data_IF_820282127892
#
_entry.id   IF_820282127892
#
_cell.length_a   1.000
_cell.length_b   1.000
_cell.length_c   1.000
_cell.angle_alpha   90.00
_cell.angle_beta   90.00
_cell.angle_gamma   90.00
#
_symmetry.space_group_name_H-M   'P 1'
#
loop_
_entity.id
_entity.type
_entity.pdbx_description
1 polymer ?
#
# COMPACT_ATOMS: atom_id res chain seq x y z
N UNK A 1 -11.79 6.31 -6.61
CA UNK A 1 -12.26 5.10 -5.58
C UNK A 1 -12.82 5.57 -4.35
N UNK A 2 -13.81 5.06 -3.66
CA UNK A 2 -14.01 5.56 -2.24
C UNK A 2 -14.20 3.92 -1.28
N UNK A 3 -14.57 4.29 0.19
CA UNK A 3 -14.69 2.98 0.75
C UNK A 3 -15.99 3.02 1.40
N UNK A 4 -16.76 1.85 1.32
CA UNK A 4 -18.60 1.93 1.80
C UNK A 4 -18.58 0.71 2.81
N UNK A 5 -18.90 0.43 3.80
CA UNK A 5 -19.42 -0.87 4.32
C UNK A 5 -17.76 -1.49 4.60
N UNK A 6 -16.69 -1.16 4.85
CA UNK A 6 -15.66 -2.31 4.16
C UNK A 6 -15.07 -2.36 3.48
N UNK A 7 -15.92 -1.95 2.08
CA UNK A 7 -15.42 -2.31 0.72
C UNK A 7 -14.85 -1.37 0.08
N UNK A 8 -13.67 -1.60 -1.12
CA UNK A 8 -13.15 -0.30 -2.24
C UNK A 8 -14.22 -0.73 -3.29
N UNK A 9 -14.95 0.54 -3.29
CA UNK A 9 -15.93 0.90 -4.34
C UNK A 9 -15.64 1.53 -5.71
N UNK A 10 -15.88 1.86 -6.75
CA UNK A 10 -15.75 2.71 -7.87
C UNK A 10 -17.16 4.00 -8.20
N UNK A 11 -17.01 4.43 -8.63
CA UNK A 11 -18.02 5.50 -8.56
C UNK A 11 -19.61 5.32 -9.06
N UNK A 12 -19.77 4.28 -9.24
CA UNK A 12 -21.14 3.65 -9.01
C UNK A 12 -21.56 3.06 -8.09
N UNK A 13 -20.82 2.92 -7.16
CA UNK A 13 -20.89 2.41 -5.63
C UNK A 13 -20.96 0.93 -5.88
N UNK A 14 -20.18 0.52 -7.00
CA UNK A 14 -20.20 -1.01 -7.18
C UNK A 14 -18.92 -1.58 -6.65
N UNK A 15 -18.77 -2.69 -5.82
CA UNK A 15 -16.95 -3.47 -5.51
C UNK A 15 -16.16 -3.54 -6.75
N UNK A 16 -14.69 -2.89 -6.03
CA UNK A 16 -13.83 -3.51 -6.97
C UNK A 16 -12.73 -3.87 -6.74
N UNK A 17 -12.23 -4.31 -7.51
CA UNK A 17 -11.08 -4.99 -6.71
C UNK A 17 -9.83 -4.50 -8.17
N UNK A 18 -9.24 -4.39 -7.24
CA UNK A 18 -7.28 -4.19 -8.20
C UNK A 18 -6.30 -5.11 -8.06
N UNK A 19 -5.71 -5.46 -8.91
CA UNK A 19 -5.13 -6.72 -8.94
C UNK A 19 -3.84 -5.78 -9.78
N UNK A 20 -2.12 -5.75 -9.51
CA UNK A 20 -1.13 -5.52 -10.03
C UNK A 20 0.21 -5.41 -9.35
N UNK A 21 1.30 -4.95 -9.85
CA UNK A 21 2.50 -5.51 -9.16
C UNK A 21 2.96 -4.20 -8.47
N UNK A 22 3.58 -4.77 -7.63
CA UNK A 22 4.60 -3.96 -6.57
C UNK A 22 5.70 -3.95 -7.33
N UNK A 23 6.62 -2.43 -7.71
CA UNK A 23 8.22 -2.35 -7.97
C UNK A 23 8.51 -2.73 -6.92
N UNK A 24 9.52 -3.24 -6.86
CA UNK A 24 10.75 -3.30 -5.76
C UNK A 24 11.13 -2.13 -5.37
N UNK A 25 11.92 -1.79 -3.99
CA UNK A 25 12.54 -0.82 -3.72
C UNK A 25 13.53 -0.03 -4.83
N UNK A 26 12.93 1.23 -4.64
CA UNK A 26 13.24 2.56 -5.33
C UNK A 26 14.92 2.58 -4.87
N UNK A 27 15.29 2.50 -4.01
CA UNK A 27 16.65 2.99 -3.18
C UNK A 27 17.68 1.76 -3.53
N UNK A 28 17.05 0.60 -4.33
CA UNK A 28 18.27 -0.29 -4.70
C UNK A 28 18.57 -0.54 -5.70
N UNK A 29 19.69 -0.69 -6.40
CA UNK A 29 19.93 -0.91 -7.93
C UNK A 29 19.53 -1.87 -8.30
N UNK A 30 18.61 -2.51 -7.59
CA UNK A 30 18.03 -4.08 -8.17
C UNK A 30 16.27 -3.27 -8.67
N UNK A 31 16.08 -2.50 -8.06
CA UNK A 31 14.80 -2.04 -8.13
C UNK A 31 14.66 -0.46 -9.09
N UNK A 32 15.48 0.30 -8.26
CA UNK A 32 15.63 2.03 -9.07
C UNK A 32 15.52 1.71 -10.86
N UNK A 33 15.94 0.27 -11.44
CA UNK A 33 15.78 0.63 -12.97
C UNK A 33 14.56 0.51 -13.67
N UNK A 34 13.41 -0.11 -12.96
CA UNK A 34 12.29 -0.61 -13.38
C UNK A 34 11.37 0.77 -13.19
N UNK A 35 11.70 1.85 -12.49
CA UNK A 35 11.10 2.79 -12.14
C UNK A 35 10.66 3.48 -13.81
N UNK A 36 10.05 3.38 -14.49
CA UNK A 36 9.90 3.73 -15.75
C UNK A 36 8.61 3.92 -16.60
N UNK A 37 8.28 4.90 -17.17
CA UNK A 37 7.10 4.72 -17.93
C UNK A 37 6.89 3.58 -18.53
N UNK A 38 7.76 2.69 -19.31
CA UNK A 38 7.89 1.25 -20.34
C UNK A 38 7.24 0.56 -19.55
N UNK A 39 7.74 0.36 -18.14
CA UNK A 39 7.54 -1.01 -17.45
C UNK A 39 5.85 -0.74 -17.12
N UNK A 40 5.78 0.75 -16.75
CA UNK A 40 4.58 0.40 -16.23
C UNK A 40 3.43 0.35 -17.39
N UNK A 41 3.70 0.62 -18.57
CA UNK A 41 2.88 0.09 -20.09
C UNK A 41 2.99 -0.92 -20.56
N UNK A 42 4.02 -1.60 -20.02
CA UNK A 42 4.11 -3.60 -20.46
C UNK A 42 3.51 -4.07 -19.36
N UNK A 43 3.14 -3.66 -18.06
CA UNK A 43 2.04 -4.26 -16.66
C UNK A 43 0.89 -3.91 -17.18
N UNK A 44 0.66 -2.61 -17.74
CA UNK A 44 -1.00 -2.66 -18.28
C UNK A 44 -1.39 -3.22 -19.37
N UNK A 45 -0.27 -3.35 -20.54
CA UNK A 45 -0.66 -3.87 -22.00
C UNK A 45 -0.91 -5.69 -22.01
N UNK A 46 0.38 -5.71 -21.19
CA UNK A 46 1.05 -7.04 -21.30
C UNK A 46 0.59 -8.31 -20.44
N UNK A 47 0.19 -7.51 -18.86
CA UNK A 47 0.20 -8.50 -17.87
C UNK A 47 -1.29 -7.82 -17.36
N UNK A 48 -1.78 -7.00 -17.97
CA UNK A 48 -3.34 -6.35 -18.13
C UNK A 48 -3.90 -5.96 -16.37
N UNK A 49 -2.81 -5.61 -16.04
CA UNK A 49 -2.96 -5.10 -14.30
C UNK A 49 -3.58 -3.66 -14.74
N UNK A 50 -4.55 -3.65 -13.37
CA UNK A 50 -5.07 -2.16 -13.05
C UNK A 50 -4.81 -1.47 -12.23
N UNK A 51 -3.59 -1.45 -11.65
CA UNK A 51 -2.75 -0.72 -9.96
C UNK A 51 -1.49 -1.16 -10.67
N UNK A 52 -0.46 -0.44 -10.01
CA UNK A 52 0.78 -0.47 -9.86
C UNK A 52 1.45 0.03 -8.96
N UNK A 53 2.26 -0.21 -8.24
CA UNK A 53 3.09 0.11 -6.59
C UNK A 53 4.13 0.65 -6.42
N UNK A 54 4.53 1.96 -6.88
CA UNK A 54 5.86 2.32 -6.48
C UNK A 54 6.27 2.52 -5.36
N UNK A 55 6.96 1.50 -4.81
CA UNK A 55 7.63 0.84 -3.21
C UNK A 55 8.99 2.36 -3.33
N UNK A 56 8.79 3.25 -2.54
CA UNK A 56 9.82 4.66 -2.39
C UNK A 56 10.84 3.88 -1.07
N UNK A 57 11.59 3.48 -1.27
CA UNK A 57 12.74 3.54 -0.05
C UNK A 57 13.10 4.88 0.77
N UNK A 58 13.03 4.70 1.43
CA UNK A 58 12.90 5.99 2.41
C UNK A 58 14.18 5.96 3.53
N UNK A 59 14.66 5.20 4.54
CA UNK A 59 15.64 4.82 5.00
C UNK A 59 16.60 3.86 4.64
N UNK A 60 16.51 3.11 3.90
CA UNK A 60 17.14 2.21 3.25
C UNK A 60 17.97 2.04 2.26
N UNK A 61 19.33 1.87 1.81
CA UNK A 61 19.85 2.37 0.42
C UNK A 61 19.91 3.50 0.42
N UNK A 62 20.12 4.17 -0.96
CA UNK A 62 19.68 5.20 -1.43
C UNK A 62 18.46 6.21 -1.23
N UNK A 63 18.03 5.92 -0.40
CA UNK A 63 16.46 6.24 0.09
C UNK A 63 16.21 7.57 0.53
N UNK A 64 14.74 8.02 0.23
CA UNK A 64 14.22 9.30 0.39
C UNK A 64 15.00 10.19 1.37
N UNK A 65 15.42 9.58 2.51
CA UNK A 65 16.18 10.20 3.52
C UNK A 65 17.28 10.86 3.10
N UNK A 66 18.06 10.19 2.46
CA UNK A 66 19.60 10.02 1.96
C UNK A 66 19.60 11.22 0.59
N UNK A 67 18.50 10.82 -0.33
CA UNK A 67 18.44 11.42 -1.69
C UNK A 67 16.68 11.40 -2.09
N UNK A 68 16.11 12.30 -1.69
CA UNK A 68 14.85 13.18 -1.73
C UNK A 68 14.43 13.59 -3.11
N UNK A 69 15.52 14.23 -3.60
CA UNK A 69 15.23 14.67 -5.19
C UNK A 69 15.22 13.27 -5.91
N UNK A 70 15.59 12.45 -6.03
CA UNK A 70 16.06 11.37 -6.72
C UNK A 70 14.63 10.59 -6.38
N UNK A 71 14.58 9.95 -4.90
CA UNK A 71 13.38 9.75 -4.87
C UNK A 71 12.06 9.94 -5.43
N UNK A 72 11.94 11.18 -5.22
CA UNK A 72 10.60 11.54 -5.67
C UNK A 72 10.33 11.33 -7.50
N UNK A 73 11.72 11.92 -7.90
CA UNK A 73 11.54 11.46 -9.48
C UNK A 73 11.26 10.46 -10.27
N UNK A 74 11.72 9.42 -9.26
CA UNK A 74 11.15 8.21 -9.60
C UNK A 74 9.72 7.81 -9.75
N UNK A 75 9.34 8.26 -7.91
CA UNK A 75 7.78 8.14 -7.84
C UNK A 75 6.78 8.78 -8.81
N UNK A 76 7.34 10.21 -9.03
CA UNK A 76 6.75 11.03 -9.90
C UNK A 76 6.35 10.25 -11.34
N UNK A 77 7.49 9.69 -11.90
CA UNK A 77 7.31 8.84 -12.84
C UNK A 77 6.53 7.81 -13.23
N UNK A 78 6.65 6.97 -12.10
CA UNK A 78 5.51 5.94 -12.01
C UNK A 78 4.05 6.74 -12.14
N UNK A 79 3.87 7.41 -11.14
CA UNK A 79 2.69 8.10 -10.85
C UNK A 79 2.43 8.77 -12.54
N UNK A 80 2.94 9.17 -13.32
CA UNK A 80 2.19 10.12 -14.06
C UNK A 80 2.20 8.96 -15.50
N UNK A 81 3.11 7.83 -15.43
CA UNK A 81 3.10 6.82 -16.17
C UNK A 81 1.16 5.89 -15.82
N UNK A 82 1.24 5.64 -14.84
CA UNK A 82 0.07 5.27 -14.13
C UNK A 82 -1.20 5.85 -14.81
N UNK A 83 -1.09 7.86 -14.92
CA UNK A 83 -2.10 8.35 -14.92
C UNK A 83 -2.45 8.24 -16.36
N UNK A 84 -1.57 8.28 -17.25
CA UNK A 84 -1.05 8.39 -18.93
C UNK A 84 -2.03 7.26 -19.21
N UNK A 85 -1.88 5.97 -19.20
CA UNK A 85 -2.40 4.56 -18.88
C UNK A 85 -3.80 4.40 -18.54
N UNK A 86 -4.19 5.02 -17.81
CA UNK A 86 -5.55 5.06 -17.01
C UNK A 86 -5.70 3.82 -16.16
N UNK A 87 -4.86 3.73 -15.31
CA UNK A 87 -4.15 2.52 -14.27
C UNK A 87 -4.25 3.18 -13.26
N UNK A 88 -4.79 3.04 -11.61
CA UNK A 88 -4.21 3.40 -10.42
C UNK A 88 -3.31 2.95 -9.72
N UNK A 89 -2.18 3.75 -9.09
CA UNK A 89 -1.02 3.94 -8.62
C UNK A 89 -1.03 4.11 -6.73
N UNK A 90 -0.43 3.12 -6.17
CA UNK A 90 -0.32 3.30 -4.91
C UNK A 90 1.14 4.16 -4.57
N UNK A 91 1.22 5.03 -4.15
CA UNK A 91 2.24 5.72 -3.35
C UNK A 91 2.85 5.29 -1.81
N UNK A 92 3.75 4.56 -2.08
CA UNK A 92 4.13 3.61 -0.86
C UNK A 92 5.53 4.38 -0.01
N UNK A 93 4.94 5.13 1.01
CA UNK A 93 6.45 5.07 1.84
C UNK A 93 6.55 4.12 2.31
N UNK A 94 7.89 3.12 2.15
CA UNK A 94 8.36 2.20 1.84
C UNK A 94 9.22 2.50 3.23
N UNK A 95 9.04 2.23 4.44
CA UNK A 95 9.91 1.88 5.44
C UNK A 95 9.35 0.91 6.91
N UNK A 96 10.31 0.93 7.48
CA UNK A 96 9.51 0.07 8.37
C UNK A 96 9.67 1.11 10.11
N UNK A 97 10.27 1.99 9.87
CA UNK A 97 10.92 2.98 10.81
C UNK A 97 9.80 4.35 10.93
N UNK A 98 8.64 4.28 9.82
CA UNK A 98 8.61 6.04 9.52
C UNK A 98 8.00 6.72 10.66
N UNK A 99 7.67 6.09 12.33
CA UNK A 99 7.27 6.81 12.82
C UNK A 99 8.35 8.11 13.37
N UNK A 100 9.68 7.30 13.35
CA UNK A 100 10.69 8.44 13.61
C UNK A 100 11.01 9.83 12.30
N UNK A 101 10.31 9.21 11.07
CA UNK A 101 10.20 10.21 9.99
C UNK A 101 9.16 10.71 9.82
N UNK A 102 8.35 10.73 10.96
CA UNK A 102 6.86 11.30 11.19
C UNK A 102 6.77 13.04 9.97
N UNK A 103 7.72 13.65 10.51
CA UNK A 103 7.70 15.13 9.28
C UNK A 103 7.59 14.84 8.23
N UNK A 104 8.79 13.92 7.75
CA UNK A 104 9.16 13.77 6.09
C UNK A 104 8.32 13.37 5.22
N UNK A 105 7.57 12.25 6.01
CA UNK A 105 6.29 11.65 5.40
C UNK A 105 5.23 12.80 5.01
N UNK A 106 4.76 13.28 6.13
CA UNK A 106 4.11 14.80 6.14
C UNK A 106 3.83 15.54 4.78
N UNK A 107 5.68 15.91 4.95
CA UNK A 107 6.13 16.61 3.76
C UNK A 107 5.81 16.20 2.52
N UNK A 108 6.20 14.70 2.34
CA UNK A 108 6.30 13.93 1.21
C UNK A 108 5.08 13.87 0.53
N UNK A 109 4.12 13.62 1.22
CA UNK A 109 2.24 12.97 0.82
C UNK A 109 1.79 14.89 0.81
N UNK A 110 2.18 15.87 1.48
CA UNK A 110 1.66 16.52 0.86
C UNK A 110 1.87 17.46 -0.48
N UNK A 111 3.53 17.34 -0.99
CA UNK A 111 3.33 17.62 -2.22
C UNK A 111 3.15 16.28 -3.30
N UNK A 112 3.14 15.38 -2.82
CA UNK A 112 2.12 14.03 -3.88
C UNK A 112 0.66 14.57 -3.50
N UNK A 113 -0.10 14.67 -2.76
CA UNK A 113 -0.99 15.26 -2.48
C UNK A 113 -1.68 16.60 -3.33
N UNK A 114 -0.73 18.07 -3.40
CA UNK A 114 -0.76 19.24 -4.10
C UNK A 114 -0.30 18.71 -5.94
N UNK A 115 0.21 17.72 -5.72
CA UNK A 115 0.44 17.79 -7.89
C UNK A 115 -0.51 17.10 -7.79
N UNK A 116 -0.98 15.86 -7.22
CA UNK A 116 -1.98 14.38 -8.27
C UNK A 116 -2.99 14.20 -7.19
N UNK A 117 -3.64 14.81 -6.17
CA UNK A 117 -4.28 14.58 -5.26
C UNK A 117 -5.86 14.87 -6.05
N UNK A 118 -5.90 15.47 -6.87
CA UNK A 118 -6.93 16.12 -7.87
C UNK A 118 -7.47 14.34 -9.25
N UNK A 119 -6.20 13.80 -9.29
CA UNK A 119 -6.35 12.55 -10.01
C UNK A 119 -6.75 11.23 -9.19
N UNK A 120 -7.68 10.89 -9.72
CA UNK A 120 -8.27 9.46 -9.06
C UNK A 120 -8.03 8.39 -9.00
N UNK A 121 -6.80 8.34 -9.70
CA UNK A 121 -5.59 7.24 -10.23
C UNK A 121 -4.88 7.07 -8.81
N UNK A 122 -4.71 8.11 -7.78
CA UNK A 122 -3.81 7.95 -6.50
C UNK A 122 -4.47 7.38 -5.37
N UNK A 123 -3.75 6.51 -4.92
CA UNK A 123 -3.79 5.60 -3.68
C UNK A 123 -2.40 5.68 -2.78
N UNK A 124 -2.69 6.34 -1.83
CA UNK A 124 -1.55 6.57 -0.83
C UNK A 124 -1.49 5.62 0.22
N UNK A 125 -0.20 4.63 0.43
CA UNK A 125 0.04 3.57 1.46
C UNK A 125 1.33 4.47 2.66
N UNK A 126 0.79 5.29 3.58
CA UNK A 126 1.86 5.88 4.19
C UNK A 126 2.39 5.37 5.46
N UNK A 127 2.98 3.81 5.74
CA UNK A 127 3.98 3.11 6.19
C UNK A 127 3.62 1.85 5.47
N UNK A 128 5.08 1.59 5.17
CA UNK A 128 4.54 -0.09 4.57
C UNK A 128 4.65 -1.13 5.34
N UNK A 129 5.43 -1.38 6.60
CA UNK A 129 5.58 -2.15 7.35
C UNK A 129 6.17 -1.84 8.87
N UNK A 130 5.49 -1.31 9.63
CA UNK A 130 5.36 -1.14 10.86
C UNK A 130 6.17 -2.70 11.30
N UNK A 131 7.25 -2.45 12.23
CA UNK A 131 7.29 -3.56 12.71
C UNK A 131 7.10 -3.95 14.23
N UNK A 132 7.11 -4.81 15.17
CA UNK A 132 6.59 -5.24 16.27
C UNK A 132 6.32 -4.12 17.24
N UNK A 133 5.79 -3.13 16.75
CA UNK A 133 5.11 -2.01 17.60
C UNK A 133 3.97 -1.40 18.16
N UNK A 134 3.58 -1.10 19.13
CA UNK A 134 2.45 -1.09 19.65
C UNK A 134 1.51 -0.49 18.45
N UNK A 135 0.44 -1.02 18.42
CA UNK A 135 -0.54 -0.19 17.08
C UNK A 135 -1.49 1.27 18.17
N UNK A 136 -1.66 1.37 19.25
CA UNK A 136 -2.04 2.24 19.86
C UNK A 136 -0.78 3.68 19.74
N UNK A 137 -0.09 3.17 20.72
CA UNK A 137 0.79 3.86 21.20
C UNK A 137 2.44 4.36 20.19
N UNK A 138 2.12 3.89 19.17
CA UNK A 138 3.25 3.65 17.84
C UNK A 138 2.34 4.31 16.92
N UNK A 139 1.96 3.33 16.20
CA UNK A 139 1.51 3.25 14.54
C UNK A 139 -0.10 4.12 14.22
N UNK A 140 -1.02 3.93 15.21
CA UNK A 140 -2.02 4.43 15.13
C UNK A 140 -2.15 6.50 15.30
N UNK A 141 -1.22 6.85 16.16
CA UNK A 141 -0.66 8.01 16.09
C UNK A 141 0.25 9.07 14.84
N UNK A 142 0.79 8.06 14.22
CA UNK A 142 1.36 8.63 13.23
C UNK A 142 0.52 8.41 11.97
N UNK A 143 -0.41 7.74 11.67
CA UNK A 143 -1.07 7.41 10.91
C UNK A 143 -2.27 8.59 10.80
N UNK A 144 -2.86 9.28 11.85
CA UNK A 144 -3.72 10.58 12.45
C UNK A 144 -2.65 11.41 11.88
N UNK A 145 -1.88 11.75 12.08
CA UNK A 145 -0.88 12.94 11.68
C UNK A 145 -0.85 12.96 10.14
N UNK A 146 -0.63 12.06 9.16
CA UNK A 146 -0.67 12.10 8.14
C UNK A 146 -1.60 11.79 7.00
N UNK A 147 -2.46 11.16 7.98
CA UNK A 147 -4.37 11.16 7.01
C UNK A 147 -4.33 12.70 7.52
N UNK A 148 -4.21 13.19 7.90
CA UNK A 148 -4.86 14.78 8.38
C UNK A 148 -4.15 15.50 7.49
N UNK A 149 -2.55 15.77 7.47
CA UNK A 149 -2.22 16.33 6.49
C UNK A 149 -2.55 16.05 5.13
N UNK A 150 -2.71 15.02 4.67
CA UNK A 150 -3.33 14.64 3.66
C UNK A 150 -4.29 15.12 3.00
N UNK A 151 -5.34 14.32 3.78
CA UNK A 151 -6.87 15.52 3.80
C UNK A 151 -7.21 16.54 3.88
N UNK A 152 -5.87 17.39 4.49
CA UNK A 152 -5.95 19.07 4.36
C UNK A 152 -6.38 19.95 2.70
N UNK A 153 -5.40 18.55 1.95
CA UNK A 153 -5.42 19.16 0.40
C UNK A 153 -6.11 18.13 -0.44
N UNK A 154 -6.13 17.11 -0.15
CA UNK A 154 -7.00 15.90 -1.23
C UNK A 154 -8.22 15.08 -0.30
N UNK A 155 -9.06 15.24 -0.19
CA UNK A 155 -10.35 15.31 0.68
C UNK A 155 -10.84 13.75 0.17
N UNK A 156 -10.61 13.24 -0.66
CA UNK A 156 -11.16 12.26 -1.10
C UNK A 156 -10.44 10.54 -1.88
N UNK A 157 -9.20 10.79 -2.48
CA UNK A 157 -8.78 9.56 -3.00
C UNK A 157 -7.89 8.81 -1.40
N UNK A 158 -8.24 7.35 -1.80
CA UNK A 158 -7.97 6.42 -0.76
C UNK A 158 -6.49 6.48 0.02
N UNK A 159 -6.67 6.34 1.00
CA UNK A 159 -4.98 6.18 1.90
C UNK A 159 -5.16 4.62 2.96
N UNK A 160 -4.01 3.66 2.64
CA UNK A 160 -4.32 2.48 3.28
C UNK A 160 -2.93 3.21 4.07
N UNK A 161 -3.18 2.25 5.32
CA UNK A 161 -2.57 2.56 6.51
C UNK A 161 -1.75 0.77 7.43
N UNK A 162 -0.26 1.28 6.67
CA UNK A 162 0.10 0.00 7.78
C UNK A 162 0.05 -0.54 8.94
N UNK A 163 0.17 -1.95 8.90
CA UNK A 163 -0.23 -2.35 10.61
C UNK A 163 0.85 -2.65 11.14
N UNK A 164 0.88 -3.24 12.44
CA UNK A 164 2.19 -3.79 13.18
C UNK A 164 2.11 -4.96 12.74
N UNK A 165 3.43 -5.54 12.91
CA UNK A 165 3.98 -6.76 12.70
C UNK A 165 4.36 -7.16 10.91
N UNK A 166 5.34 -6.45 10.68
CA UNK A 166 4.98 -6.30 8.82
C UNK A 166 3.61 -6.48 8.01
N UNK A 167 2.72 -5.61 8.77
CA UNK A 167 1.36 -5.43 8.27
C UNK A 167 0.55 -6.63 8.20
N UNK A 168 0.62 -7.43 9.45
CA UNK A 168 -0.32 -8.30 9.69
C UNK A 168 -1.27 -8.30 10.82
N UNK A 169 -0.95 -7.07 11.43
CA UNK A 169 -1.96 -7.04 12.79
C UNK A 169 -3.42 -6.52 12.37
N UNK A 170 -3.98 -6.75 11.32
CA UNK A 170 -5.20 -5.75 10.71
C UNK A 170 -6.36 -6.58 11.76
N UNK A 171 -6.67 -7.06 12.71
CA UNK A 171 -7.61 -7.29 13.47
C UNK A 171 -7.54 -6.31 14.63
N UNK A 172 -5.69 -5.96 15.22
CA UNK A 172 -6.00 -5.06 15.88
C UNK A 172 -5.95 -3.73 15.48
N UNK A 173 -5.64 -3.30 14.38
CA UNK A 173 -6.08 -1.84 13.87
C UNK A 173 -7.62 -2.04 13.78
N UNK A 174 -8.34 -3.08 13.17
CA UNK A 174 -10.13 -3.13 13.57
C UNK A 174 -10.32 -2.85 14.50
N UNK A 175 -9.78 -3.25 15.63
CA UNK A 175 -10.37 -2.87 16.81
C UNK A 175 -10.37 -1.70 17.51
N UNK A 176 -9.59 -0.63 16.69
CA UNK A 176 -9.17 0.79 17.17
C UNK A 176 -9.20 1.25 15.81
N UNK A 177 -9.76 1.91 15.21
CA UNK A 177 -9.37 2.35 13.38
C UNK A 177 -9.19 4.04 13.88
N UNK A 178 -8.20 4.01 12.86
CA UNK A 178 -8.06 5.53 12.68
C UNK A 178 -9.22 6.27 11.84
N UNK A 179 -9.78 7.40 12.25
CA UNK A 179 -11.30 8.08 12.01
C UNK A 179 -10.75 8.69 11.27
N UNK A 180 -11.39 8.44 9.82
CA UNK A 180 -11.69 9.64 8.76
C UNK A 180 -12.23 8.56 7.54
N UNK A 181 -12.48 9.24 6.26
CA UNK A 181 -13.13 8.42 5.09
C UNK A 181 -11.52 8.09 4.28
N UNK A 182 -12.55 6.84 3.31
CA UNK A 182 -11.90 5.86 2.45
C UNK A 182 -9.96 5.69 2.89
N UNK A 183 -10.22 4.76 3.88
CA UNK A 183 -9.31 4.61 4.69
C UNK A 183 -9.60 3.27 4.47
N UNK A 184 -8.36 2.01 4.00
CA UNK A 184 -8.12 0.58 4.29
C UNK A 184 -7.07 0.51 5.11
N UNK A 185 -7.10 -1.16 5.90
CA UNK A 185 -5.84 -1.09 6.19
C UNK A 185 -4.81 -2.16 5.80
N UNK A 186 -3.69 -2.32 5.61
CA UNK A 186 -2.54 -2.91 4.75
C UNK A 186 -2.39 -4.68 5.61
N UNK A 187 -2.19 -5.54 4.38
CA UNK A 187 -2.99 -6.86 5.22
C UNK A 187 -1.07 -6.99 4.10
N UNK A 188 -0.47 -7.63 4.75
CA UNK A 188 1.19 -8.04 4.10
C UNK A 188 0.67 -9.97 4.00
N UNK A 189 1.36 -10.51 3.08
CA UNK A 189 1.36 -11.74 3.44
C UNK A 189 2.33 -12.88 2.53
N UNK A 190 3.02 -13.46 2.57
CA UNK A 190 3.83 -14.60 1.97
C UNK A 190 3.36 -15.73 1.52
N UNK A 191 2.86 -16.87 1.14
CA UNK A 191 2.73 -17.59 0.52
C UNK A 191 3.12 -19.00 1.61
N UNK A 192 4.42 -19.03 1.34
CA UNK A 192 4.96 -19.91 1.66
C UNK A 192 4.99 -20.11 3.37
N UNK A 193 5.14 -19.04 4.23
CA UNK A 193 4.86 -18.86 5.82
C UNK A 193 3.66 -18.22 6.29
N UNK A 194 2.99 -17.74 5.89
CA UNK A 194 1.88 -17.39 6.29
C UNK A 194 0.42 -17.89 5.49
N UNK A 195 -0.65 -18.50 6.62
CA UNK A 195 -1.33 -19.81 6.47
C UNK A 195 -2.66 -19.43 6.88
N UNK A 196 -3.19 -20.27 7.14
CA UNK A 196 -4.25 -20.11 7.91
C UNK A 196 -4.91 -18.88 9.24
N UNK A 197 -3.87 -18.96 10.18
CA UNK A 197 -4.15 -18.01 10.94
C UNK A 197 -4.43 -16.53 11.09
N UNK A 198 -3.66 -16.36 9.46
CA UNK A 198 -3.16 -14.89 9.14
C UNK A 198 -4.63 -14.47 8.70
N UNK A 199 -5.17 -15.68 7.60
CA UNK A 199 -6.65 -15.45 7.31
C UNK A 199 -7.95 -15.06 8.19
N UNK A 200 -7.70 -15.89 9.15
CA UNK A 200 -8.72 -15.55 10.30
C UNK A 200 -8.83 -14.57 10.84
N UNK A 201 -7.55 -14.14 11.29
CA UNK A 201 -7.25 -12.60 12.08
C UNK A 201 -7.56 -11.07 10.86
N UNK A 202 -7.71 -11.52 9.55
CA UNK A 202 -8.22 -10.48 8.27
C UNK A 202 -9.87 -11.39 8.48
N UNK A 203 -10.10 -12.56 8.51
CA UNK A 203 -11.45 -11.91 8.71
C UNK A 203 -11.89 -11.74 9.48
N UNK A 204 -11.88 -11.41 11.14
CA UNK A 204 -11.68 -10.97 12.16
C UNK A 204 -11.92 -9.39 11.96
N UNK A 205 -10.74 -9.11 11.23
CA UNK A 205 -11.38 -7.43 10.43
C UNK A 205 -11.94 -7.19 9.55
N UNK A 206 -12.32 -8.03 9.06
CA UNK A 206 -13.31 -7.71 7.45
C UNK A 206 -14.83 -7.54 8.52
N UNK A 207 -15.10 -8.78 9.45
CA UNK A 207 -16.26 -8.74 10.10
C UNK A 207 -16.46 -7.79 10.99
N UNK A 208 -15.42 -6.29 11.29
CA UNK A 208 -15.36 -5.07 11.53
C UNK A 208 -16.00 -4.17 10.45
N UNK A 209 -15.93 -4.70 9.22
CA UNK A 209 -16.43 -3.69 8.50
C UNK A 209 -15.33 -2.74 8.00
N UNK A 210 -14.00 -2.80 7.90
CA UNK A 210 -13.31 -1.99 7.81
C UNK A 210 -12.84 -2.51 6.66
N UNK A 211 -11.73 -1.67 5.75
CA UNK A 211 -11.54 -1.66 4.52
C UNK A 211 -10.12 -2.38 4.73
N UNK A 212 -9.94 -3.87 3.82
CA UNK A 212 -8.56 -4.19 4.01
C UNK A 212 -8.03 -4.30 2.44
N UNK A 213 -6.49 -4.28 2.35
CA UNK A 213 -6.31 -3.83 0.84
C UNK A 213 -4.67 -4.81 1.09
N UNK A 214 -4.24 -5.64 0.33
CA UNK A 214 -3.38 -6.16 0.02
C UNK A 214 -2.42 -5.71 -0.92
N UNK A 215 -1.44 -4.33 -0.51
CA UNK A 215 -0.73 -3.62 -0.96
C UNK A 215 0.52 -4.44 -1.51
N UNK A 216 1.08 -5.30 -0.79
CA UNK A 216 2.62 -6.78 -0.76
C UNK A 216 2.03 -8.15 -0.81
N UNK A 217 1.94 -8.91 -1.29
CA UNK A 217 2.50 -10.36 -1.19
C UNK A 217 3.49 -11.37 -1.67
N UNK A 218 3.82 -12.22 -1.63
CA UNK A 218 4.25 -13.16 -1.95
C UNK A 218 4.18 -14.82 -2.17
N UNK A 219 4.58 -15.08 -3.43
CA UNK A 219 4.73 -16.74 -3.40
C UNK A 219 5.59 -17.37 -2.88
N UNK A 220 6.33 -16.60 -2.33
CA UNK A 220 7.55 -17.58 -1.97
C UNK A 220 7.53 -17.47 -0.07
N UNK A 221 8.76 -17.93 0.56
CA UNK A 221 8.40 -17.72 1.87
C UNK A 221 8.82 -16.01 2.19
N UNK A 222 8.72 -15.43 3.42
CA UNK A 222 8.83 -14.23 4.35
C UNK A 222 10.25 -13.68 4.04
N UNK A 223 11.26 -14.31 3.75
CA UNK A 223 12.78 -13.81 3.15
C UNK A 223 12.79 -13.39 1.95
N UNK A 224 11.86 -13.41 0.96
CA UNK A 224 11.75 -13.28 -0.09
C UNK A 224 12.19 -14.86 -1.15
N UNK A 225 12.51 -15.26 -0.69
CA UNK A 225 13.18 -16.61 -1.45
C UNK A 225 12.62 -18.03 -1.06
N UNK A 226 13.06 -19.03 -1.78
CA UNK A 226 12.66 -20.46 -1.73
C UNK A 226 11.68 -20.74 -2.80
N UNK A 227 11.03 -21.84 -2.56
CA UNK A 227 10.32 -22.64 -3.37
C UNK A 227 8.33 -21.71 -3.73
N UNK A 228 8.12 -21.88 -4.74
CA UNK A 228 6.80 -21.30 -4.51
C UNK A 228 5.46 -22.17 -4.19
N UNK A 229 4.90 -21.68 -2.90
CA UNK A 229 4.02 -22.54 -2.74
C UNK A 229 2.43 -22.59 -3.16
N UNK A 230 2.42 -23.08 -4.46
CA UNK A 230 1.44 -22.69 -5.13
C UNK A 230 -0.10 -23.29 -4.86
N UNK A 231 -0.13 -24.26 -3.54
CA UNK A 231 -1.38 -24.68 -2.78
C UNK A 231 -1.48 -23.73 -1.79
N UNK A 232 -0.47 -22.76 -1.36
CA UNK A 232 -0.90 -21.72 -0.20
C UNK A 232 -1.45 -20.46 -1.13
N UNK A 233 -0.50 -20.36 -2.29
CA UNK A 233 -0.65 -18.99 -3.09
C UNK A 233 -2.24 -19.23 -3.55
N UNK A 234 -3.26 -20.24 -4.06
CA UNK A 234 -4.46 -20.40 -4.34
C UNK A 234 -5.30 -20.38 -3.75
N UNK A 235 -4.98 -20.73 -2.19
CA UNK A 235 -6.10 -20.40 -1.20
C UNK A 235 -5.93 -19.35 -0.66
N UNK A 236 -5.49 -18.62 -0.70
CA UNK A 236 -5.08 -16.52 -0.47
C UNK A 236 -6.21 -16.47 -1.63
N UNK A 237 -5.90 -16.56 -2.78
CA UNK A 237 -6.49 -16.21 -4.12
C UNK A 237 -7.68 -16.41 -3.60
N UNK A 238 -8.08 -17.29 -3.73
CA UNK A 238 -9.57 -17.99 -3.21
C UNK A 238 -9.66 -16.62 -1.95
N UNK A 239 -9.32 -17.09 -0.95
CA UNK A 239 -9.98 -16.09 0.32
C UNK A 239 -10.20 -14.45 -0.30
N UNK A 240 -9.36 -13.60 -1.11
CA UNK A 240 -9.42 -12.44 -1.02
C UNK A 240 -10.49 -11.96 -2.58
N UNK A 241 -10.44 -13.33 -3.37
CA UNK A 241 -11.83 -12.95 -4.21
C UNK A 241 -13.00 -13.47 -3.86
N UNK A 242 -13.20 -14.38 -2.53
CA UNK A 242 -14.71 -14.04 -2.21
C UNK A 242 -14.74 -12.99 -1.17
N UNK A 243 -13.99 -12.54 -0.84
CA UNK A 243 -14.18 -10.93 0.25
C UNK A 243 -13.60 -9.66 -0.55
N UNK A 244 -14.50 -9.70 -1.42
CA UNK A 244 -13.98 -8.54 -2.44
C UNK A 244 -14.54 -7.11 -2.03
#
# INVERSE_FOLDING_TARGET
LSVSNGQLVGSSGSAVVLRGMSLFWSSFSEGSPFYTADVVKQLKCNWNVNLVRAAMGVEEGSGYLSNQATQMSLVQTVIQAAIDNGIYVIVDWHDHNAQNHKTQAIDFFKQIAQKYGANPNIIYETFNEPLQVDWASVVKPYHVDVVAAIRAIDSKNVIVLGTPTWSQDVDVAANNPVSGSNLCYTLHYYAATHKQSLRDKTTAALNKKVCIFVTEYGTVSADGNGGVDSTSSQEWWTFLENDK
#
